data_IF_925784691304
#
_entry.id   IF_925784691304
#
_cell.length_a   1.000
_cell.length_b   1.000
_cell.length_c   1.000
_cell.angle_alpha   90.00
_cell.angle_beta   90.00
_cell.angle_gamma   90.00
#
_symmetry.space_group_name_H-M   'P 1'
#
loop_
_entity.id
_entity.type
_entity.pdbx_description
1 polymer ?
#
# COMPACT_ATOMS: atom_id res chain seq x y z
N UNK A 1 -25.45 -21.23 -0.20
CA UNK A 1 -25.81 -21.63 0.83
C UNK A 1 -25.49 -20.74 2.29
N UNK A 2 -26.54 -20.67 3.49
CA UNK A 2 -25.49 -20.15 4.67
C UNK A 2 -23.79 -19.97 5.07
N UNK A 3 -23.34 -20.73 4.99
CA UNK A 3 -21.64 -20.86 4.88
C UNK A 3 -21.10 -20.19 3.48
N UNK A 4 -21.82 -20.12 2.36
CA UNK A 4 -21.00 -19.71 1.27
C UNK A 4 -22.39 -18.98 0.44
N UNK A 5 -22.67 -17.94 0.66
CA UNK A 5 -23.75 -17.10 -0.49
C UNK A 5 -23.57 -16.69 -1.30
N UNK A 6 -24.11 -17.13 -2.40
CA UNK A 6 -24.43 -16.57 -4.07
C UNK A 6 -25.26 -15.65 -4.62
N UNK A 7 -24.51 -14.46 -4.75
CA UNK A 7 -25.56 -13.27 -5.47
C UNK A 7 -26.23 -14.03 -6.46
N UNK A 8 -27.64 -13.60 -6.67
CA UNK A 8 -28.19 -13.08 -7.98
C UNK A 8 -27.77 -12.34 -9.28
N UNK A 9 -27.53 -13.01 -10.06
CA UNK A 9 -27.64 -11.92 -11.32
C UNK A 9 -27.86 -10.78 -10.74
N UNK A 10 -29.41 -10.60 -10.24
CA UNK A 10 -29.84 -9.03 -10.25
C UNK A 10 -28.89 -8.17 -8.92
N UNK A 11 -28.69 -8.82 -8.13
CA UNK A 11 -27.99 -8.39 -7.16
C UNK A 11 -26.71 -8.23 -7.24
N UNK A 12 -25.90 -9.19 -8.38
CA UNK A 12 -24.38 -8.61 -9.08
C UNK A 12 -24.54 -7.31 -9.62
N UNK A 13 -26.07 -6.90 -10.57
CA UNK A 13 -25.56 -5.09 -10.94
C UNK A 13 -25.07 -4.34 -9.65
N UNK A 14 -25.04 -4.41 -8.22
CA UNK A 14 -24.87 -3.55 -7.41
C UNK A 14 -23.78 -3.26 -6.87
N UNK A 15 -22.81 -4.43 -7.58
CA UNK A 15 -21.68 -5.00 -7.34
C UNK A 15 -20.53 -4.71 -7.89
N UNK A 16 -20.49 -3.82 -9.10
CA UNK A 16 -19.49 -3.30 -10.36
C UNK A 16 -18.51 -2.29 -9.70
N UNK A 17 -17.17 -2.07 -10.56
CA UNK A 17 -16.24 -1.10 -10.14
C UNK A 17 -16.73 0.35 -10.18
N UNK A 18 -17.63 1.03 -10.76
CA UNK A 18 -18.90 2.05 -10.80
C UNK A 18 -19.21 2.46 -9.49
N UNK A 19 -19.61 1.59 -9.15
CA UNK A 19 -20.87 1.17 -7.83
C UNK A 19 -19.45 1.35 -6.76
N UNK A 20 -18.15 0.71 -6.55
CA UNK A 20 -17.62 0.59 -5.53
C UNK A 20 -16.71 1.85 -5.28
N UNK A 21 -16.74 2.43 -6.47
CA UNK A 21 -16.03 4.25 -6.63
C UNK A 21 -17.00 5.30 -7.03
N UNK A 22 -18.20 4.85 -6.36
CA UNK A 22 -19.14 5.85 -6.17
C UNK A 22 -18.65 6.81 -5.19
N UNK A 23 -18.96 8.65 -5.66
CA UNK A 23 -18.74 9.10 -4.31
C UNK A 23 -19.36 9.69 -3.23
N UNK A 24 -19.23 9.89 -2.31
CA UNK A 24 -19.97 9.63 -1.21
C UNK A 24 -21.31 11.51 -1.32
N UNK A 25 -20.36 12.38 -1.50
CA UNK A 25 -20.85 13.63 -2.41
C UNK A 25 -22.20 13.64 -3.47
N UNK A 26 -23.53 13.57 -2.80
CA UNK A 26 -24.63 13.77 -4.25
C UNK A 26 -24.14 14.33 -4.86
N UNK A 27 -24.57 13.67 -6.45
CA UNK A 27 -24.88 13.55 -7.93
C UNK A 27 -23.21 14.32 -8.39
N UNK A 28 -22.28 13.64 -7.64
CA UNK A 28 -20.40 13.87 -8.67
C UNK A 28 -20.56 12.39 -8.59
N UNK A 29 -20.01 12.25 -10.23
CA UNK A 29 -19.98 11.24 -11.00
C UNK A 29 -18.61 10.16 -10.16
N UNK A 30 -19.12 8.49 -10.84
CA UNK A 30 -18.19 7.47 -9.92
C UNK A 30 -16.85 8.00 -10.60
N UNK A 31 -15.77 7.63 -9.71
CA UNK A 31 -14.27 7.92 -10.49
C UNK A 31 -14.00 6.49 -11.03
N UNK A 32 -13.77 7.18 -12.33
CA UNK A 32 -13.69 6.25 -13.81
C UNK A 32 -11.93 6.58 -13.97
N UNK A 33 -11.11 5.89 -13.08
CA UNK A 33 -9.40 6.06 -13.84
C UNK A 33 -8.97 5.97 -14.94
N UNK A 34 -8.41 6.81 -15.92
CA UNK A 34 -7.88 6.35 -17.32
C UNK A 34 -6.13 5.44 -16.73
N UNK A 35 -5.82 4.31 -17.19
CA UNK A 35 -4.57 3.72 -17.09
C UNK A 35 -3.25 4.93 -16.62
N UNK A 36 -2.82 4.33 -15.86
CA UNK A 36 -1.52 4.92 -15.33
C UNK A 36 -0.73 5.02 -16.58
N UNK A 37 -0.45 6.28 -16.81
CA UNK A 37 0.33 7.14 -17.98
C UNK A 37 1.94 7.82 -17.60
N UNK A 38 3.29 7.63 -17.95
CA UNK A 38 4.30 7.55 -18.18
C UNK A 38 4.94 8.63 -18.77
N UNK A 39 5.86 9.66 -18.22
CA UNK A 39 6.04 10.56 -18.65
C UNK A 39 7.69 10.23 -20.01
N UNK A 40 7.50 10.82 -20.93
CA UNK A 40 8.94 10.72 -21.82
C UNK A 40 10.00 10.96 -20.61
N UNK A 41 9.91 12.10 -19.64
CA UNK A 41 11.40 11.96 -18.81
C UNK A 41 10.33 12.11 -17.39
N UNK A 42 11.08 11.20 -16.98
CA UNK A 42 10.42 11.53 -15.27
C UNK A 42 10.92 13.04 -14.25
N UNK A 43 10.23 12.61 -13.28
CA UNK A 43 11.07 14.72 -12.21
C UNK A 43 12.02 13.70 -11.65
N UNK A 44 12.09 13.29 -11.15
CA UNK A 44 13.26 12.17 -10.29
C UNK A 44 13.53 10.73 -10.87
N UNK A 45 14.87 10.65 -10.56
CA UNK A 45 15.21 8.72 -10.78
C UNK A 45 15.89 8.30 -9.63
N UNK A 46 15.45 7.08 -8.79
CA UNK A 46 16.22 6.56 -7.91
C UNK A 46 17.35 5.44 -8.58
N UNK A 47 18.33 5.33 -8.40
CA UNK A 47 19.12 3.99 -8.74
C UNK A 47 20.73 4.56 -7.64
N UNK A 48 21.32 3.74 -8.28
CA UNK A 48 22.73 3.82 -8.08
C UNK A 48 24.03 4.58 -7.91
N UNK A 49 24.07 5.17 -6.89
CA UNK A 49 25.16 6.24 -7.16
C UNK A 49 26.73 6.29 -8.34
N UNK A 50 26.43 8.06 -8.58
CA UNK A 50 27.02 7.60 -10.35
C UNK A 50 26.69 6.90 -11.44
N UNK A 51 25.38 6.61 -11.08
CA UNK A 51 24.59 6.20 -12.72
C UNK A 51 23.83 7.29 -13.70
N UNK A 52 24.43 7.69 -14.76
CA UNK A 52 23.90 8.52 -15.49
C UNK A 52 22.15 8.97 -15.52
N UNK A 53 22.24 9.71 -15.05
CA UNK A 53 20.62 10.50 -15.15
C UNK A 53 19.68 10.21 -13.39
N UNK A 54 20.42 9.35 -12.57
CA UNK A 54 20.03 8.97 -11.22
C UNK A 54 20.29 10.30 -10.53
N UNK A 55 19.40 10.97 -9.85
CA UNK A 55 18.85 12.26 -8.55
C UNK A 55 19.06 11.80 -7.59
N UNK A 56 18.62 10.54 -6.90
CA UNK A 56 18.63 10.18 -5.51
C UNK A 56 18.83 8.52 -5.20
N UNK A 57 19.74 8.15 -4.52
CA UNK A 57 20.15 6.59 -4.23
C UNK A 57 18.94 6.30 -3.39
N UNK A 58 18.06 7.28 -2.72
CA UNK A 58 17.01 6.32 -2.12
C UNK A 58 15.65 6.98 -2.17
N UNK A 59 14.22 5.73 -2.36
CA UNK A 59 13.32 5.97 -2.65
C UNK A 59 12.75 7.57 -2.01
N UNK A 60 13.13 7.48 -0.46
CA UNK A 60 11.95 8.28 0.46
C UNK A 60 12.98 9.65 0.26
N UNK A 61 14.23 10.00 -0.32
CA UNK A 61 14.38 11.01 -0.95
C UNK A 61 14.13 11.59 -1.69
N UNK A 62 13.75 10.83 -2.86
CA UNK A 62 12.94 11.19 -4.33
C UNK A 62 11.58 11.84 -3.84
N UNK A 63 11.01 11.17 -2.99
CA UNK A 63 8.88 11.33 -2.54
C UNK A 63 9.76 12.53 -1.88
N UNK A 64 10.70 13.02 -0.82
CA UNK A 64 10.75 13.93 0.04
C UNK A 64 10.96 15.17 -1.18
N UNK A 65 12.00 15.04 -1.88
CA UNK A 65 12.32 15.92 -3.43
C UNK A 65 11.12 16.45 -3.93
N UNK A 66 10.26 15.31 -4.58
CA UNK A 66 8.66 15.87 -4.68
C UNK A 66 8.12 16.54 -3.78
N UNK A 67 7.62 16.32 -2.49
CA UNK A 67 6.83 16.72 -1.45
C UNK A 67 7.17 18.36 -1.30
N UNK A 68 8.38 18.66 -0.85
CA UNK A 68 9.17 20.00 -1.00
C UNK A 68 8.36 20.95 -2.14
N UNK A 69 8.50 20.34 -3.41
CA UNK A 69 7.86 21.51 -4.12
C UNK A 69 6.35 21.59 -4.25
N UNK A 70 5.70 21.47 -3.50
CA UNK A 70 4.15 22.17 -2.93
C UNK A 70 3.28 22.42 -4.68
N UNK A 71 3.93 21.33 -5.06
CA UNK A 71 2.97 21.20 -6.39
C UNK A 71 1.64 20.63 -6.83
N UNK A 72 0.85 21.07 -7.53
CA UNK A 72 -0.58 20.46 -7.83
C UNK A 72 -0.63 19.44 -8.83
N UNK A 73 0.60 19.61 -9.79
CA UNK A 73 0.68 18.51 -10.25
C UNK A 73 1.24 17.30 -10.56
N UNK A 74 0.75 16.35 -10.75
CA UNK A 74 1.81 14.63 -10.98
C UNK A 74 3.23 15.44 -11.01
N UNK A 75 4.03 14.35 -9.65
CA UNK A 75 5.35 13.77 -10.11
C UNK A 75 5.31 12.81 -10.27
N UNK A 76 6.50 12.51 -11.12
CA UNK A 76 6.96 10.68 -11.83
C UNK A 76 8.23 10.95 -11.16
N UNK A 77 8.52 9.43 -10.47
CA UNK A 77 9.41 8.92 -9.90
C UNK A 77 10.10 7.51 -10.58
N UNK A 78 10.79 7.40 -11.18
CA UNK A 78 11.51 6.23 -12.19
C UNK A 78 12.53 5.96 -10.83
N UNK A 79 12.23 4.09 -10.59
CA UNK A 79 13.23 3.84 -10.13
C UNK A 79 13.90 2.68 -10.78
N UNK A 80 15.02 2.40 -11.05
CA UNK A 80 15.73 1.50 -11.39
C UNK A 80 15.89 -0.07 -11.01
N UNK A 81 16.27 -0.52 -11.48
CA UNK A 81 16.28 -2.21 -11.05
C UNK A 81 17.16 -2.02 -9.74
N UNK A 82 17.09 -2.88 -8.72
CA UNK A 82 17.87 -3.05 -7.51
C UNK A 82 16.52 -3.37 -5.90
N UNK A 83 17.72 -3.59 -5.12
CA UNK A 83 16.75 -3.78 -4.01
C UNK A 83 17.12 -2.56 -3.08
N UNK A 84 16.43 -1.83 -2.41
CA UNK A 84 15.94 -0.59 -1.80
C UNK A 84 15.45 -0.78 -0.17
N UNK A 85 15.95 -1.66 0.46
CA UNK A 85 15.87 -1.39 1.81
C UNK A 85 15.75 -0.23 2.55
N UNK A 86 14.45 -0.43 3.12
CA UNK A 86 13.76 0.60 4.36
C UNK A 86 12.36 1.03 4.05
N UNK A 87 11.81 1.78 4.75
CA UNK A 87 10.50 2.11 4.49
C UNK A 87 10.27 3.33 3.28
N UNK A 88 9.13 3.43 2.65
CA UNK A 88 8.45 4.57 2.37
C UNK A 88 7.12 4.96 2.60
N UNK A 89 7.67 6.37 3.02
CA UNK A 89 6.24 7.11 3.57
C UNK A 89 6.01 8.20 2.53
N UNK A 90 5.18 8.16 1.90
CA UNK A 90 4.70 8.70 0.72
C UNK A 90 3.28 9.97 1.54
N UNK A 91 3.46 11.48 2.06
CA UNK A 91 3.00 12.19 2.85
C UNK A 91 1.54 12.24 1.78
N UNK A 92 0.25 12.23 2.55
CA UNK A 92 -0.59 13.53 2.21
C UNK A 92 -0.67 14.75 1.27
N UNK A 93 -0.46 14.96 0.41
CA UNK A 93 -0.13 16.32 -0.31
C UNK A 93 -1.19 16.85 -1.48
N UNK A 94 -0.64 18.15 -1.77
CA UNK A 94 -2.04 18.58 -3.15
C UNK A 94 -1.74 17.91 -4.62
N UNK A 95 -0.23 17.43 -4.65
CA UNK A 95 -0.03 16.79 -6.09
C UNK A 95 -0.05 15.39 -5.63
N UNK A 96 -0.29 14.58 -6.95
CA UNK A 96 -0.07 12.96 -6.74
C UNK A 96 1.30 12.70 -7.11
N UNK A 97 1.59 11.57 -6.30
CA UNK A 97 2.30 11.12 -6.63
C UNK A 97 2.40 9.67 -7.81
N UNK A 98 3.40 9.37 -8.92
CA UNK A 98 3.64 8.24 -9.54
C UNK A 98 4.75 7.34 -9.48
N UNK A 99 4.92 6.65 -8.74
CA UNK A 99 6.52 5.74 -8.54
C UNK A 99 6.25 4.45 -9.45
N UNK A 100 7.36 4.11 -10.41
CA UNK A 100 7.18 3.20 -10.92
C UNK A 100 8.73 3.09 -11.26
N UNK A 101 8.69 1.27 -11.52
CA UNK A 101 10.04 0.17 -11.97
C UNK A 101 10.33 0.68 -12.67
N UNK A 102 11.72 0.78 -13.25
CA UNK A 102 12.33 0.57 -14.95
C UNK A 102 12.80 -0.66 -15.27
N UNK A 103 12.37 -1.69 -14.51
CA UNK A 103 12.95 -3.07 -15.17
C UNK A 103 11.72 -3.59 -15.75
N UNK A 104 12.47 -4.69 -16.37
CA UNK A 104 11.53 -5.79 -17.54
C UNK A 104 10.35 -6.34 -16.41
N UNK A 105 10.85 -6.56 -15.55
CA UNK A 105 9.57 -7.71 -14.49
C UNK A 105 9.51 -6.47 -13.13
N UNK A 106 8.26 -6.54 -12.59
CA UNK A 106 8.19 -6.10 -11.15
C UNK A 106 8.90 -6.41 -10.05
N UNK A 107 9.57 -7.66 -10.41
CA UNK A 107 10.40 -8.48 -9.38
C UNK A 107 11.96 -7.67 -9.67
N UNK A 108 12.07 -7.15 -10.89
CA UNK A 108 13.55 -6.21 -10.73
C UNK A 108 13.63 -5.07 -10.32
N UNK A 109 12.65 -4.25 -9.44
CA UNK A 109 13.04 -3.44 -8.31
C UNK A 109 11.95 -4.02 -7.10
N UNK A 110 12.98 -4.18 -6.19
CA UNK A 110 12.20 -4.62 -4.79
C UNK A 110 12.65 -3.54 -3.42
N UNK A 111 11.23 -3.37 -3.34
CA UNK A 111 10.89 -2.38 -1.55
C UNK A 111 11.14 -2.97 -0.82
N UNK A 112 12.01 -2.86 0.54
CA UNK A 112 11.34 -4.07 1.51
C UNK A 112 12.10 -3.75 2.70
N UNK A 113 11.37 -3.91 3.44
CA UNK A 113 12.26 -4.42 5.07
C UNK A 113 11.35 -5.18 6.39
N UNK A 114 11.80 -5.94 6.74
CA UNK A 114 11.17 -6.55 8.17
C UNK A 114 10.73 -5.67 9.47
N UNK A 115 9.39 -5.40 9.49
CA UNK A 115 8.74 -4.87 10.42
C UNK A 115 7.54 -5.24 10.96
N UNK A 116 7.68 -6.01 12.25
CA UNK A 116 6.73 -6.74 13.00
C UNK A 116 6.18 -6.23 13.50
N UNK A 117 4.61 -5.62 13.90
CA UNK A 117 3.33 -5.24 14.67
C UNK A 117 3.87 -5.47 15.96
N UNK A 118 4.41 -6.76 16.28
CA UNK A 118 5.10 -7.24 17.62
C UNK A 118 6.04 -6.51 18.28
N UNK A 119 6.65 -5.88 17.48
CA UNK A 119 8.54 -5.41 18.00
C UNK A 119 8.45 -4.58 18.59
N UNK A 120 8.92 -4.01 19.70
CA UNK A 120 9.08 -2.84 20.53
C UNK A 120 9.55 -1.76 19.57
N UNK A 121 8.64 -0.60 20.30
CA UNK A 121 8.55 0.73 20.09
C UNK A 121 10.16 0.88 19.76
N UNK A 122 10.90 1.32 20.73
CA UNK A 122 12.58 1.41 20.51
C UNK A 122 12.75 0.44 19.59
N UNK A 123 12.72 -0.51 18.97
CA UNK A 123 13.19 -1.25 18.22
C UNK A 123 12.63 -0.66 16.88
N UNK A 124 11.70 -0.91 16.96
CA UNK A 124 10.97 0.25 15.55
C UNK A 124 11.72 1.25 15.05
N UNK A 125 11.68 2.44 16.01
CA UNK A 125 12.51 3.41 15.74
C UNK A 125 13.79 3.29 14.93
N UNK A 126 14.82 2.35 16.06
CA UNK A 126 15.98 2.31 16.07
C UNK A 126 16.20 1.68 13.88
N UNK A 127 15.39 1.03 13.55
CA UNK A 127 14.99 0.08 12.41
C UNK A 127 14.73 1.44 11.36
N UNK A 128 13.63 2.51 11.73
CA UNK A 128 13.04 2.86 10.83
C UNK A 128 13.53 4.08 10.39
N UNK A 129 14.13 4.84 11.04
CA UNK A 129 14.87 5.84 10.97
C UNK A 129 16.36 5.92 11.69
N UNK A 130 16.81 4.96 10.51
CA UNK A 130 18.49 5.42 11.05
C UNK A 130 19.06 6.58 9.89
N UNK A 131 20.24 6.94 10.86
CA UNK A 131 21.01 8.37 9.92
C UNK A 131 20.01 9.88 9.89
N UNK A 132 18.60 10.19 10.85
CA UNK A 132 17.89 10.91 11.43
C UNK A 132 16.93 10.75 9.45
N UNK A 133 16.71 9.74 8.81
CA UNK A 133 15.73 9.55 7.61
C UNK A 133 14.49 10.34 7.55
N UNK A 134 13.77 10.35 8.92
CA UNK A 134 12.65 11.28 9.25
C UNK A 134 13.12 12.05 10.76
N UNK A 135 13.08 13.02 10.42
CA UNK A 135 12.94 14.58 11.30
C UNK A 135 11.86 15.68 11.08
N UNK A 136 11.90 16.37 12.07
CA UNK A 136 10.89 17.42 12.03
C UNK A 136 11.38 18.40 11.03
N UNK A 137 10.38 18.73 10.08
CA UNK A 137 10.69 19.32 9.22
C UNK A 137 10.50 18.48 7.65
N UNK A 138 10.94 17.21 7.64
CA UNK A 138 10.82 16.71 6.17
C UNK A 138 9.54 16.53 6.14
N UNK A 139 9.26 16.01 4.86
CA UNK A 139 7.76 15.70 4.78
C UNK A 139 6.75 14.68 5.38
N UNK A 140 7.17 13.47 5.55
CA UNK A 140 6.61 12.25 6.29
C UNK A 140 7.26 11.98 7.57
N UNK A 141 7.64 13.17 8.06
CA UNK A 141 7.60 13.62 10.00
C UNK A 141 6.42 13.38 10.35
N UNK A 142 5.13 13.94 10.07
CA UNK A 142 4.22 13.57 10.75
C UNK A 142 3.86 11.68 11.06
N UNK A 143 3.85 11.22 9.96
CA UNK A 143 3.43 9.82 9.37
C UNK A 143 4.49 9.19 10.60
N UNK A 144 5.85 9.34 10.83
CA UNK A 144 6.52 8.64 11.83
C UNK A 144 6.58 9.07 13.02
N UNK A 145 6.27 9.92 13.63
CA UNK A 145 6.14 10.81 14.82
C UNK A 145 4.89 9.91 15.44
N UNK A 146 3.50 9.94 14.54
CA UNK A 146 2.39 9.13 15.08
C UNK A 146 2.97 7.74 15.43
N UNK A 147 3.94 6.69 14.65
CA UNK A 147 4.19 5.44 15.14
C UNK A 147 5.39 5.97 16.59
N UNK A 148 6.43 6.75 16.37
CA UNK A 148 7.78 6.73 17.06
C UNK A 148 7.34 6.93 18.76
N UNK A 149 6.05 7.90 18.50
CA UNK A 149 5.45 8.50 20.16
C UNK A 149 4.76 7.37 20.89
N UNK A 150 4.48 6.40 20.43
CA UNK A 150 3.55 5.14 21.21
C UNK A 150 4.64 5.00 22.59
N UNK A 151 3.50 4.79 23.68
CA UNK A 151 3.67 4.23 24.59
C UNK A 151 3.53 2.97 25.41
N UNK A 152 2.77 2.60 23.84
CA UNK A 152 2.59 0.97 24.17
C UNK A 152 3.76 -0.13 24.13
N UNK A 153 3.87 -1.36 24.46
CA UNK A 153 4.86 -2.18 24.65
C UNK A 153 5.19 -2.23 22.75
N UNK A 154 4.30 -2.72 22.30
CA UNK A 154 4.46 -2.75 20.59
C UNK A 154 4.14 -1.99 20.09
N UNK A 155 4.58 -1.53 18.51
CA UNK A 155 4.34 -1.14 17.57
C UNK A 155 2.95 -0.83 17.05
N UNK A 156 2.39 -2.14 16.57
CA UNK A 156 1.35 -2.33 16.36
C UNK A 156 0.97 -2.07 15.01
N UNK A 157 -0.05 -3.33 14.34
CA UNK A 157 -0.01 -3.43 12.41
C UNK A 157 -0.02 -2.26 11.65
N UNK A 158 -0.80 -1.00 12.63
CA UNK A 158 -0.74 0.58 11.76
C UNK A 158 0.58 1.10 11.74
N UNK A 159 1.75 0.77 12.01
CA UNK A 159 3.13 0.82 12.18
C UNK A 159 3.98 0.03 11.10
N UNK A 160 3.71 -1.51 10.70
CA UNK A 160 4.30 -2.42 10.33
C UNK A 160 4.82 -2.62 9.03
N UNK A 161 4.33 -1.06 7.98
CA UNK A 161 4.08 -0.91 6.80
C UNK A 161 5.37 -0.80 6.63
N UNK A 162 6.08 -1.36 5.32
CA UNK A 162 7.34 -0.77 4.93
C UNK A 162 6.99 0.17 3.90
N UNK A 163 5.88 -0.06 3.13
CA UNK A 163 5.56 1.21 1.89
C UNK A 163 4.06 1.57 2.86
N UNK A 164 4.42 2.81 3.40
CA UNK A 164 2.75 3.37 3.60
C UNK A 164 2.61 4.79 2.91
N UNK A 165 1.30 5.18 2.33
CA UNK A 165 1.28 6.35 1.38
C UNK A 165 -0.34 6.86 2.21
N UNK A 166 -0.20 8.42 2.15
CA UNK A 166 -1.16 9.05 2.17
C UNK A 166 -1.68 9.83 1.18
N UNK A 167 -1.01 9.41 0.21
CA UNK A 167 -1.34 10.75 -1.06
C UNK A 167 -2.44 9.96 -1.80
N UNK A 168 -3.24 11.40 -1.90
CA UNK A 168 -4.43 11.10 -2.80
C UNK A 168 -4.11 10.87 -4.23
N UNK A 169 -4.18 9.95 -4.86
CA UNK A 169 -4.08 9.62 -6.40
C UNK A 169 -2.82 9.42 -6.76
N UNK A 170 -2.07 8.75 -5.46
CA UNK A 170 -0.97 7.77 -5.65
C UNK A 170 -1.03 6.60 -6.77
N UNK A 171 0.16 6.63 -7.58
CA UNK A 171 -0.16 5.39 -8.46
C UNK A 171 1.56 4.85 -8.68
N UNK A 172 1.27 3.62 -8.17
CA UNK A 172 2.50 2.45 -8.44
C UNK A 172 1.95 1.33 -9.42
N UNK A 173 3.49 1.09 -10.10
CA UNK A 173 3.37 0.40 -11.22
C UNK A 173 4.79 0.09 -11.29
N UNK A 174 4.93 -1.33 -11.80
CA UNK A 174 6.01 -2.75 -12.48
C UNK A 174 7.42 -2.31 -11.25
N UNK A 175 6.78 -2.85 -10.12
CA UNK A 175 7.51 -2.81 -9.23
C UNK A 175 7.24 -3.62 -7.79
N UNK A 176 8.24 -4.36 -6.71
CA UNK A 176 7.57 -4.95 -5.20
C UNK A 176 7.71 -4.22 -4.70
N UNK A 177 6.64 -4.55 -3.63
CA UNK A 177 7.10 -4.09 -2.28
C UNK A 177 6.81 -5.38 -1.42
N UNK A 178 7.55 -5.18 -0.21
CA UNK A 178 7.79 -6.95 0.56
C UNK A 178 8.01 -6.30 2.00
N UNK A 179 6.96 -6.71 2.61
CA UNK A 179 7.47 -6.80 4.24
C UNK A 179 8.37 -8.18 4.38
N UNK A 180 9.77 -7.71 4.22
CA UNK A 180 10.98 -9.34 4.56
C UNK A 180 10.88 -9.78 5.54
N UNK A 181 9.68 -9.30 6.68
CA UNK A 181 9.70 -10.50 8.22
C UNK A 181 9.58 -11.80 7.52
N UNK A 182 8.52 -12.39 6.25
CA UNK A 182 8.73 -13.86 5.98
C UNK A 182 8.60 -14.54 6.82
N UNK A 183 9.00 -15.87 7.09
CA UNK A 183 9.21 -17.01 7.91
C UNK A 183 10.51 -17.06 8.94
N UNK A 184 10.75 -15.69 9.25
CA UNK A 184 11.45 -15.91 10.62
C UNK A 184 11.16 -15.96 11.66
N UNK A 185 9.61 -16.34 11.23
CA UNK A 185 8.58 -15.63 12.70
C UNK A 185 7.97 -16.83 12.96
N UNK A 186 7.04 -17.39 14.06
CA UNK A 186 6.38 -18.39 14.51
C UNK A 186 5.07 -18.42 13.35
N UNK A 187 4.17 -19.27 14.06
CA UNK A 187 3.01 -18.91 13.10
C UNK A 187 1.40 -18.62 14.00
N UNK A 188 2.33 -17.54 14.97
CA UNK A 188 1.60 -16.91 16.27
C UNK A 188 1.00 -15.33 15.01
N UNK A 189 0.87 -14.21 16.42
CA UNK A 189 0.23 -12.90 15.50
C UNK A 189 2.01 -12.38 15.29
N UNK A 190 2.02 -11.90 13.96
CA UNK A 190 2.94 -11.29 13.59
C UNK A 190 2.72 -10.37 12.27
N UNK A 191 1.87 -9.14 12.78
CA UNK A 191 1.41 -8.10 11.94
C UNK A 191 2.40 -7.53 10.98
N UNK A 192 2.67 -8.01 9.57
CA UNK A 192 3.54 -7.47 8.65
C UNK A 192 3.16 -6.87 7.48
N UNK A 193 3.02 -5.55 7.71
CA UNK A 193 2.11 -4.86 6.04
C UNK A 193 3.18 -4.67 5.44
N UNK A 194 3.33 -5.14 4.00
CA UNK A 194 3.99 -5.21 2.76
C UNK A 194 4.22 -3.06 2.24
N UNK A 195 2.38 -3.16 1.58
CA UNK A 195 1.96 -1.51 1.56
C UNK A 195 0.76 -1.58 1.97
N UNK A 196 0.98 -0.31 2.78
CA UNK A 196 -0.47 0.17 3.32
C UNK A 196 -0.40 1.33 2.40
N UNK A 197 -1.73 2.34 1.90
CA UNK A 197 -2.48 2.80 1.63
C UNK A 197 -3.76 3.47 1.90
N UNK A 198 -3.77 4.63 2.49
CA UNK A 198 -4.94 5.80 2.94
C UNK A 198 -5.53 6.47 1.94
N UNK A 199 -4.64 6.60 1.16
CA UNK A 199 -5.27 7.96 -0.44
C UNK A 199 -6.33 7.09 -0.81
N UNK A 200 -7.60 8.12 -1.60
CA UNK A 200 -8.34 7.91 -2.34
C UNK A 200 -7.97 8.52 -3.72
N UNK A 201 -8.39 7.51 -5.00
CA UNK A 201 -7.96 7.61 -6.22
C UNK A 201 -6.86 6.88 -6.63
N UNK A 202 -6.25 5.92 -5.68
CA UNK A 202 -4.83 5.48 -5.70
C UNK A 202 -5.08 4.52 -6.40
N UNK A 203 -4.08 4.12 -7.66
CA UNK A 203 -4.31 2.94 -8.60
C UNK A 203 -2.56 2.08 -8.79
N UNK A 204 -2.64 0.89 -8.21
CA UNK A 204 -1.59 -0.21 -8.18
C UNK A 204 -1.85 -1.33 -9.63
N UNK A 205 -1.03 -0.87 -10.21
CA UNK A 205 -0.65 -1.68 -11.66
C UNK A 205 0.62 -2.43 -11.75
N UNK A 206 0.39 -3.97 -12.52
CA UNK A 206 1.67 -4.58 -12.19
C UNK A 206 2.81 -4.59 -10.96
N UNK A 207 2.05 -4.95 -10.19
CA UNK A 207 2.97 -4.70 -8.58
C UNK A 207 2.60 -6.07 -8.02
N UNK A 208 3.80 -6.61 -7.40
CA UNK A 208 3.74 -7.60 -6.66
C UNK A 208 4.11 -7.06 -5.26
N UNK A 209 2.69 -7.69 -4.28
CA UNK A 209 3.00 -7.48 -2.82
C UNK A 209 3.25 -8.10 -1.65
N UNK A 210 4.26 -8.36 -1.55
CA UNK A 210 4.45 -9.59 -0.72
C UNK A 210 4.61 -9.78 0.92
N UNK A 211 4.37 -10.49 1.64
CA UNK A 211 4.24 -10.93 2.84
C UNK A 211 3.52 -11.85 3.03
N UNK A 212 3.26 -12.26 4.36
CA UNK A 212 2.57 -12.97 5.38
C UNK A 212 1.28 -12.54 5.78
N UNK A 213 1.61 -12.17 7.28
CA UNK A 213 0.24 -11.39 7.87
C UNK A 213 0.04 -10.33 7.48
N UNK A 214 -1.59 -9.92 7.40
CA UNK A 214 -1.46 -8.30 6.74
C UNK A 214 -1.04 -7.79 5.95
N UNK A 215 -0.79 -8.51 4.65
CA UNK A 215 0.91 -8.38 3.43
C UNK A 215 -0.02 -6.89 3.02
N UNK A 216 -1.38 -6.30 2.93
CA UNK A 216 -1.86 -5.39 2.14
C UNK A 216 -3.03 -4.56 2.73
N UNK A 217 -2.67 -3.48 3.41
CA UNK A 217 -3.11 -2.59 4.03
C UNK A 217 -4.38 -1.89 3.81
N UNK A 218 -5.59 -1.46 3.99
CA UNK A 218 -5.97 -0.25 3.34
C UNK A 218 -6.60 0.06 4.28
N UNK A 219 -6.88 1.88 4.81
CA UNK A 219 -7.60 2.34 5.77
C UNK A 219 -7.95 3.77 4.89
N UNK A 220 -8.76 4.18 6.16
CA UNK A 220 -9.35 5.39 5.91
C UNK A 220 -8.85 6.53 6.44
N UNK A 221 -7.65 6.31 7.19
CA UNK A 221 -7.19 7.19 8.24
C UNK A 221 -6.26 8.51 7.21
N UNK A 222 -6.92 9.21 8.64
CA UNK A 222 -6.39 11.17 8.40
C UNK A 222 -4.97 11.25 9.16
N UNK A 223 -4.36 12.71 9.44
CA UNK A 223 -2.87 12.23 10.00
C UNK A 223 -2.75 12.03 10.71
N UNK A 224 -3.72 11.50 11.52
CA UNK A 224 -3.77 11.01 13.18
C UNK A 224 -3.47 9.24 13.08
N UNK A 225 -3.46 8.49 12.01
CA UNK A 225 -3.33 7.35 11.86
C UNK A 225 -4.06 6.69 12.58
N UNK A 226 -5.43 6.61 12.63
CA UNK A 226 -6.30 6.09 13.04
C UNK A 226 -7.64 5.82 12.25
N UNK A 227 -8.33 4.35 11.85
CA UNK A 227 -9.45 4.58 11.59
C UNK A 227 -10.64 5.39 11.47
N UNK A 228 -11.37 6.26 10.65
CA UNK A 228 -12.41 7.14 10.61
C UNK A 228 -13.68 6.49 10.51
N UNK A 229 -14.74 7.11 10.83
CA UNK A 229 -16.26 6.92 10.35
C UNK A 229 -16.64 7.57 9.17
N UNK A 230 -16.38 8.63 8.89
CA UNK A 230 -16.72 9.59 7.73
C UNK A 230 -16.11 9.62 6.69
N UNK A 231 -14.80 8.48 6.67
CA UNK A 231 -14.28 8.49 4.91
C UNK A 231 -13.97 7.55 4.20
N UNK A 232 -14.20 7.61 2.92
CA UNK A 232 -14.02 6.10 2.17
C UNK A 232 -12.75 6.59 0.89
N UNK A 233 -11.69 5.92 1.21
CA UNK A 233 -10.92 5.78 0.18
C UNK A 233 -11.56 4.85 -1.28
N UNK A 234 -11.06 5.03 -2.34
CA UNK A 234 -10.86 4.67 -3.24
C UNK A 234 -9.61 3.72 -3.96
N UNK A 235 -9.47 2.61 -4.05
CA UNK A 235 -8.35 2.19 -4.67
C UNK A 235 -8.67 0.77 -6.15
N UNK A 236 -7.95 0.91 -6.97
CA UNK A 236 -7.98 0.16 -7.94
C UNK A 236 -6.47 -0.73 -8.48
N UNK A 237 -6.77 -1.77 -7.67
CA UNK A 237 -5.75 -2.52 -8.07
C UNK A 237 -5.87 -3.58 -9.47
N UNK A 238 -4.90 -3.58 -10.28
CA UNK A 238 -4.78 -4.26 -11.60
C UNK A 238 -3.68 -5.02 -11.77
N UNK A 239 -3.80 -6.28 -12.47
CA UNK A 239 -2.53 -6.61 -13.32
C UNK A 239 -1.31 -6.82 -12.39
N UNK A 240 -1.96 -7.21 -10.79
CA UNK A 240 -0.79 -7.33 -9.93
C UNK A 240 -0.73 -8.77 -9.24
N UNK A 241 0.26 -9.32 -8.49
CA UNK A 241 0.35 -10.53 -7.34
C UNK A 241 -0.10 -9.93 -6.13
N UNK A 242 -0.51 -10.61 -5.27
CA UNK A 242 -0.40 -10.67 -3.72
C UNK A 242 -0.04 -11.59 -3.28
N UNK A 243 0.65 -11.85 -2.34
CA UNK A 243 1.33 -13.27 -1.50
C UNK A 243 0.94 -13.18 -0.46
N UNK A 244 0.66 -13.76 1.01
CA UNK A 244 0.55 -14.05 2.37
C UNK A 244 -0.27 -15.27 2.44
N UNK A 245 -0.55 -15.40 4.25
CA UNK A 245 -1.21 -16.26 5.06
C UNK A 245 -2.60 -15.99 5.55
N UNK A 246 -2.26 -15.52 6.52
CA UNK A 246 -3.38 -14.74 7.62
C UNK A 246 -3.83 -13.31 7.36
N UNK A 247 -5.27 -12.98 6.78
CA UNK A 247 -5.61 -11.77 6.37
C UNK A 247 -4.88 -10.55 6.01
N UNK A 248 -4.32 -11.53 4.54
CA UNK A 248 -3.73 -10.78 3.67
C UNK A 248 -3.84 -9.53 2.91
N UNK A 249 -5.08 -9.29 2.41
CA UNK A 249 -5.50 -8.20 2.28
C UNK A 249 -6.59 -7.57 3.47
N UNK A 250 -6.33 -6.61 4.09
CA UNK A 250 -7.07 -6.22 5.50
C UNK A 250 -7.50 -4.97 5.29
N UNK A 251 -8.52 -4.32 6.24
CA UNK A 251 -8.80 -3.17 6.71
C UNK A 251 -10.12 -2.36 5.89
N UNK A 252 -9.99 -1.21 6.12
CA UNK A 252 -10.93 0.06 5.50
C UNK A 252 -11.02 0.65 4.34
N UNK A 253 -11.59 0.70 3.14
CA UNK A 253 -11.44 1.46 1.95
C UNK A 253 -12.48 0.68 1.02
N UNK A 254 -12.60 1.53 0.05
CA UNK A 254 -13.34 0.70 -0.89
C UNK A 254 -12.44 0.06 -1.91
N UNK A 255 -12.15 -1.15 -2.34
CA UNK A 255 -10.82 -1.93 -3.37
C UNK A 255 -11.66 -2.40 -4.20
N UNK A 256 -11.27 -2.50 -5.74
CA UNK A 256 -11.45 -3.16 -6.78
C UNK A 256 -9.89 -3.67 -7.31
N UNK A 257 -10.34 -5.18 -7.26
CA UNK A 257 -9.12 -6.19 -7.84
C UNK A 257 -9.50 -6.42 -9.38
N UNK A 258 -8.68 -6.35 -10.11
CA UNK A 258 -9.06 -6.60 -11.61
C UNK A 258 -8.36 -6.94 -11.96
N UNK A 259 -8.03 -8.78 -12.49
CA UNK A 259 -6.93 -9.23 -13.16
C UNK A 259 -5.82 -9.51 -11.63
N UNK A 260 -5.98 -9.62 -10.81
CA UNK A 260 -4.88 -9.40 -9.71
C UNK A 260 -5.11 -11.55 -9.23
N UNK A 261 -3.82 -11.49 -8.72
CA UNK A 261 -3.75 -12.75 -8.47
C UNK A 261 -3.25 -12.96 -6.87
N UNK A 262 -4.12 -13.86 -6.14
CA UNK A 262 -3.88 -14.10 -4.79
C UNK A 262 -3.24 -15.60 -4.41
N UNK A 263 -1.87 -15.15 -3.93
CA UNK A 263 -1.44 -16.67 -3.27
C UNK A 263 -1.28 -16.57 -2.13
N UNK A 264 -2.23 -17.79 -1.42
CA UNK A 264 -1.87 -18.42 -0.44
C UNK A 264 -0.90 -18.91 -0.45
N UNK A 265 0.13 -18.73 0.71
CA UNK A 265 1.65 -19.60 1.38
C UNK A 265 0.92 -20.18 2.48
N UNK A 266 2.22 -21.70 2.79
CA UNK A 266 1.71 -22.01 3.59
C UNK A 266 3.56 -22.29 4.70
N UNK A 267 4.04 -21.13 4.35
CA UNK A 267 5.54 -21.59 4.37
C UNK A 267 6.16 -21.25 6.20
N UNK A 268 5.19 -20.42 6.73
CA UNK A 268 4.94 -19.65 8.03
C UNK A 268 3.78 -20.22 8.58
N UNK A 269 2.89 -20.65 8.54
CA UNK A 269 1.73 -21.45 8.96
C UNK A 269 0.68 -22.14 8.34
N UNK A 270 0.51 -23.11 8.80
CA UNK A 270 -0.36 -24.37 8.30
C UNK A 270 -1.07 -24.32 8.46
N UNK A 271 -2.15 -23.31 9.71
CA UNK A 271 -2.86 -24.20 10.47
C UNK A 271 -4.03 -23.09 9.87
N UNK A 272 -4.07 -22.16 9.71
CA UNK A 272 -4.91 -20.94 9.14
C UNK A 272 -4.51 -20.28 7.70
N UNK A 273 -5.45 -19.77 7.06
CA UNK A 273 -5.19 -18.68 5.85
C UNK A 273 -6.70 -17.88 5.46
N UNK A 274 -6.37 -16.58 5.31
CA UNK A 274 -7.68 -15.89 5.23
C UNK A 274 -7.01 -14.89 3.80
N UNK A 275 -7.33 -14.70 2.96
CA UNK A 275 -7.30 -13.88 1.74
C UNK A 275 -7.94 -12.34 2.37
N UNK A 276 -8.99 -12.12 2.41
CA UNK A 276 -9.72 -10.92 2.85
C UNK A 276 -10.43 -10.84 3.63
N UNK A 277 -9.97 -9.53 4.65
CA UNK A 277 -10.42 -9.31 6.14
C UNK A 277 -10.77 -7.50 5.70
N UNK A 278 -11.58 -7.71 5.29
CA UNK A 278 -12.18 -6.40 5.47
C UNK A 278 -13.03 -5.69 6.48
N UNK A 279 -12.68 -4.64 7.22
CA UNK A 279 -13.03 -3.51 8.36
C UNK A 279 -14.24 -2.48 7.85
N UNK A 280 -14.86 -2.80 6.65
CA UNK A 280 -15.72 -1.95 6.41
C UNK A 280 -16.97 -1.77 7.34
N UNK A 281 -17.03 -0.68 7.55
CA UNK A 281 -18.47 0.05 8.88
C UNK A 281 -19.86 -0.61 8.18
N UNK A 282 -20.65 -0.84 8.94
CA UNK A 282 -21.96 -1.73 8.78
C UNK A 282 -22.89 -0.49 7.96
N UNK A 283 -22.03 0.60 8.05
CA UNK A 283 -23.06 1.69 7.63
C UNK A 283 -22.92 1.80 6.14
N UNK A 284 -21.49 1.38 5.36
CA UNK A 284 -21.10 1.75 4.36
C UNK A 284 -21.35 0.05 3.11
N UNK A 285 -21.89 0.09 2.19
CA UNK A 285 -22.05 -0.69 1.32
C UNK A 285 -21.34 -0.86 0.67
N UNK A 286 -19.89 -0.07 0.57
CA UNK A 286 -18.60 -1.11 -0.20
C UNK A 286 -17.66 -1.50 0.40
N UNK A 287 -17.16 -2.24 0.55
CA UNK A 287 -15.20 -2.83 0.72
C UNK A 287 -14.83 -3.43 0.11
N UNK A 288 -14.58 -4.57 -0.35
CA UNK A 288 -13.60 -5.16 -1.28
C UNK A 288 -14.32 -5.70 -2.70
N UNK A 289 -13.64 -5.80 -3.89
CA UNK A 289 -14.35 -6.29 -4.91
C UNK A 289 -13.07 -6.90 -5.66
N UNK A 290 -13.12 -8.86 -6.02
CA UNK A 290 -12.63 -9.06 -7.06
C UNK A 290 -12.66 -9.42 -7.89
N UNK A 291 -12.80 -8.84 -9.03
CA UNK A 291 -13.06 -9.43 -10.55
C UNK A 291 -12.09 -9.81 -11.15
N UNK A 292 -11.90 -10.34 -12.14
CA UNK A 292 -11.51 -11.58 -13.27
C UNK A 292 -10.45 -11.96 -12.58
N UNK A 293 -10.46 -12.19 -11.50
CA UNK A 293 -9.01 -12.43 -10.38
C UNK A 293 -8.89 -14.20 -9.99
N UNK A 294 -7.33 -14.22 -9.59
CA UNK A 294 -7.15 -15.46 -9.36
C UNK A 294 -6.85 -15.74 -8.06
N UNK A 295 -7.55 -16.81 -7.56
CA UNK A 295 -7.14 -17.59 -6.21
C UNK A 295 -6.18 -18.71 -6.05
N UNK A 296 -5.09 -18.94 -5.46
CA UNK A 296 -4.59 -20.00 -5.30
C UNK A 296 -3.79 -20.13 -3.57
N UNK A 297 -4.30 -21.63 -3.60
CA UNK A 297 -3.42 -21.77 -1.72
C UNK A 297 -3.08 -23.18 -1.96
#
# INVERSE_FOLDING_TARGET
TASRPILSANEAKNFVAARYFASLTPNTAAWSPSPITLPAQPDFVVGPAGTPGVTHTSIQAAVDAAMVKRTNKRQYIAIMPGDYQGTVYVPAAPGSLTLYGTGEKPIDVKIGMAIDGEMSVADWRRAVNPGGKYMPGKPAWYMFDNCQSKHAATIGVMCSAAFWSQNNGLQLQNLTIENTLGDSVDAGNHPAVALRTDGDKVQINKVNILGRQNTFFVTNSGVQNRLQTDRQPRTLVTNSYIEGDVDMVSGRGAVVFDNTNFQVVNSRTQQEAYVFAPATLSNIYYGFLAINSRFNA
#
